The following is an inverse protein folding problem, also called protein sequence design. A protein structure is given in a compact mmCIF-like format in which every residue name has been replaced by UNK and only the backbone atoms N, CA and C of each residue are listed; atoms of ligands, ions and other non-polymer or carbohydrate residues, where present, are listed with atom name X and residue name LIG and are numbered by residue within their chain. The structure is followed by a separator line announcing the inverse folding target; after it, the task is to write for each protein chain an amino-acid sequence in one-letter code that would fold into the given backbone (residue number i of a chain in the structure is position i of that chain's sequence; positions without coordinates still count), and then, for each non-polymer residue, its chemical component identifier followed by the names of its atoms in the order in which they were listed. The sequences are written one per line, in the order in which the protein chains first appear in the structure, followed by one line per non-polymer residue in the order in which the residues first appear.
data_IF_456915324378
#
_entry.id   IF_456915324378
#
_cell.length_a   1.000
_cell.length_b   1.000
_cell.length_c   1.000
_cell.angle_alpha   90.00
_cell.angle_beta   90.00
_cell.angle_gamma   90.00
#
_symmetry.space_group_name_H-M   'P 1'
#
loop_
_entity.id
_entity.type
_entity.pdbx_description
1 polymer ?
#
# COMPACT_ATOMS: atom_id res chain seq x y z
N UNK A 1 34.96 -67.40 -33.01
CA UNK A 1 34.10 -66.65 -32.96
C UNK A 1 32.38 -66.45 -33.00
N UNK A 2 31.74 -67.51 -32.35
CA UNK A 2 30.58 -67.57 -33.01
C UNK A 2 29.46 -67.10 -32.62
N UNK A 3 29.04 -66.27 -32.82
CA UNK A 3 27.89 -65.29 -32.61
C UNK A 3 26.22 -66.02 -32.34
N UNK A 4 26.43 -66.38 -31.11
CA UNK A 4 24.52 -67.31 -31.18
C UNK A 4 23.23 -66.04 -30.97
N UNK A 5 22.89 -66.41 -31.88
CA UNK A 5 21.31 -66.27 -32.48
C UNK A 5 20.57 -66.38 -31.55
N UNK A 6 19.84 -65.78 -30.62
CA UNK A 6 18.65 -65.75 -29.72
C UNK A 6 18.06 -66.82 -30.44
N UNK A 7 17.72 -68.25 -29.99
CA UNK A 7 16.27 -69.03 -30.31
C UNK A 7 14.99 -68.36 -30.67
N UNK A 8 13.80 -68.96 -31.38
CA UNK A 8 12.62 -68.07 -31.33
C UNK A 8 12.05 -68.19 -29.71
N UNK A 9 12.24 -68.96 -29.32
CA UNK A 9 11.74 -69.04 -27.75
C UNK A 9 12.49 -67.92 -26.42
N UNK A 10 13.43 -67.69 -27.20
CA UNK A 10 14.23 -66.63 -26.21
C UNK A 10 13.42 -64.82 -26.45
N UNK A 11 13.71 -65.09 -28.07
CA UNK A 11 12.84 -63.63 -28.06
C UNK A 11 11.66 -63.76 -27.72
N UNK A 12 10.47 -65.18 -27.74
CA UNK A 12 8.95 -65.12 -27.63
C UNK A 12 9.50 -64.52 -25.90
N UNK A 13 10.20 -65.20 -25.18
CA UNK A 13 10.12 -64.75 -23.55
C UNK A 13 10.52 -63.49 -23.46
N UNK A 14 11.20 -63.16 -24.09
CA UNK A 14 11.85 -61.75 -23.88
C UNK A 14 10.82 -60.92 -24.20
N UNK A 15 9.98 -60.99 -25.47
CA UNK A 15 8.54 -60.41 -25.85
C UNK A 15 7.36 -60.41 -24.74
N UNK A 16 7.26 -61.48 -23.73
CA UNK A 16 6.78 -61.69 -22.96
C UNK A 16 6.87 -60.99 -21.82
N UNK A 17 8.06 -61.06 -21.63
CA UNK A 17 8.43 -60.52 -20.27
C UNK A 17 8.58 -58.53 -20.62
N UNK A 18 8.70 -58.32 -21.52
CA UNK A 18 8.74 -56.99 -22.21
C UNK A 18 6.95 -56.42 -21.98
N UNK A 19 6.00 -56.95 -22.34
CA UNK A 19 4.84 -56.90 -22.48
C UNK A 19 3.95 -57.25 -21.32
N UNK A 20 4.24 -57.89 -20.22
CA UNK A 20 4.32 -58.22 -18.87
C UNK A 20 4.94 -56.75 -18.49
N UNK A 21 5.39 -56.52 -18.47
CA UNK A 21 6.55 -55.01 -17.92
C UNK A 21 5.74 -54.12 -18.14
N UNK A 22 5.30 -53.84 -19.85
CA UNK A 22 4.87 -52.44 -20.26
C UNK A 22 3.27 -52.14 -19.42
N UNK A 23 2.47 -53.68 -19.58
CA UNK A 23 1.22 -53.64 -19.02
C UNK A 23 1.14 -53.33 -17.10
N UNK A 24 2.87 -54.03 -16.62
CA UNK A 24 2.72 -53.30 -15.09
C UNK A 24 3.10 -51.74 -14.88
N UNK A 25 3.64 -51.37 -15.82
CA UNK A 25 3.59 -50.05 -15.94
C UNK A 25 3.13 -48.98 -16.24
N UNK A 26 1.85 -49.54 -17.14
CA UNK A 26 0.47 -48.71 -17.64
C UNK A 26 -0.24 -48.90 -16.22
N UNK A 27 -0.74 -49.90 -15.87
CA UNK A 27 -1.57 -50.36 -14.24
C UNK A 27 -1.25 -49.02 -13.54
N UNK A 28 0.50 -49.09 -12.88
CA UNK A 28 1.20 -48.13 -12.31
C UNK A 28 0.72 -46.79 -12.68
N UNK A 29 0.90 -46.51 -13.52
CA UNK A 29 0.65 -45.06 -14.16
C UNK A 29 -0.80 -44.72 -14.27
N UNK A 30 -2.04 -45.60 -14.21
CA UNK A 30 -3.02 -45.43 -14.26
C UNK A 30 -3.67 -45.18 -12.88
N UNK A 31 -3.34 -46.35 -11.56
CA UNK A 31 -3.15 -46.03 -10.13
C UNK A 31 -2.14 -45.18 -10.09
N UNK A 32 -1.92 -44.20 -10.11
CA UNK A 32 -1.30 -42.65 -9.73
C UNK A 32 -2.26 -41.83 -10.44
N UNK A 33 -2.31 -41.75 -11.61
CA UNK A 33 -3.61 -40.88 -12.19
C UNK A 33 -4.77 -41.16 -11.58
N UNK A 34 -4.99 -41.96 -11.02
CA UNK A 34 -6.31 -41.66 -10.29
C UNK A 34 -6.53 -41.64 -8.89
N UNK A 35 -5.09 -42.06 -7.97
CA UNK A 35 -4.77 -41.45 -6.91
C UNK A 35 -4.82 -39.54 -6.99
N UNK A 36 -3.87 -39.19 -7.92
CA UNK A 36 -4.21 -37.85 -8.20
C UNK A 36 -5.45 -36.63 -8.30
N UNK A 37 -5.89 -37.31 -8.83
CA UNK A 37 -7.72 -37.16 -9.38
C UNK A 37 -8.26 -37.14 -8.12
N UNK A 38 -8.49 -38.37 -7.36
CA UNK A 38 -9.07 -38.45 -5.53
C UNK A 38 -8.43 -37.15 -4.90
N UNK A 39 -6.92 -37.29 -4.71
CA UNK A 39 -5.76 -36.24 -3.87
C UNK A 39 -6.80 -34.53 -4.58
N UNK A 40 -6.83 -34.78 -5.93
CA UNK A 40 -7.34 -33.36 -6.21
C UNK A 40 -8.48 -32.74 -5.73
N UNK A 41 -9.73 -34.17 -5.98
CA UNK A 41 -11.20 -33.38 -5.34
C UNK A 41 -11.34 -33.77 -4.14
N UNK A 42 -10.23 -34.05 -2.67
CA UNK A 42 -10.06 -33.86 -1.34
C UNK A 42 -9.68 -32.53 -1.33
N UNK A 43 -8.52 -31.62 -1.86
CA UNK A 43 -8.11 -30.56 -2.11
C UNK A 43 -9.01 -29.50 -2.15
N UNK A 44 -9.95 -29.55 -2.98
CA UNK A 44 -11.23 -28.94 -3.58
C UNK A 44 -11.98 -28.74 -2.84
N UNK A 45 -12.38 -30.01 -1.87
CA UNK A 45 -13.85 -30.19 -0.72
C UNK A 45 -13.16 -29.59 0.31
N UNK A 46 -11.11 -29.87 0.31
CA UNK A 46 -10.71 -29.05 2.11
C UNK A 46 -11.03 -27.54 1.94
N UNK A 47 -10.53 -26.97 0.41
CA UNK A 47 -10.57 -25.40 0.12
C UNK A 47 -11.79 -25.21 0.30
N UNK A 48 -13.10 -25.96 0.14
CA UNK A 48 -14.91 -25.88 0.47
C UNK A 48 -14.77 -25.52 1.61
N UNK A 49 -14.39 -26.47 2.06
CA UNK A 49 -14.52 -26.64 3.59
C UNK A 49 -13.92 -25.10 4.52
N UNK A 50 -12.73 -25.36 4.01
CA UNK A 50 -12.21 -23.72 4.80
C UNK A 50 -12.59 -22.55 4.70
N UNK A 51 -13.32 -22.74 3.01
CA UNK A 51 -13.86 -21.34 2.89
C UNK A 51 -15.08 -21.12 3.93
N UNK A 52 -16.01 -22.42 3.87
CA UNK A 52 -16.95 -21.68 4.96
C UNK A 52 -16.95 -22.08 6.37
N UNK A 53 -15.84 -22.28 6.71
CA UNK A 53 -15.20 -22.42 8.07
C UNK A 53 -15.09 -20.92 8.38
N UNK A 54 -14.16 -20.15 7.18
CA UNK A 54 -14.20 -18.67 7.00
C UNK A 54 -15.23 -17.44 7.17
N UNK A 55 -16.01 -18.31 6.35
CA UNK A 55 -17.32 -17.49 6.02
C UNK A 55 -18.16 -17.39 7.80
N UNK A 56 -18.21 -18.97 7.86
CA UNK A 56 -19.24 -19.01 9.51
C UNK A 56 -18.41 -18.13 10.76
N UNK A 57 -17.18 -17.82 10.67
CA UNK A 57 -15.87 -17.60 11.57
C UNK A 57 -16.55 -16.10 11.67
N UNK A 58 -16.68 -15.45 10.31
CA UNK A 58 -16.55 -13.81 10.00
C UNK A 58 -17.73 -13.90 10.25
N UNK A 59 -19.26 -14.41 10.06
CA UNK A 59 -20.69 -14.17 10.50
C UNK A 59 -20.47 -14.60 12.33
N UNK A 60 -20.00 -15.56 12.54
CA UNK A 60 -20.01 -15.25 14.25
C UNK A 60 -19.35 -14.33 14.95
N UNK A 61 -18.22 -13.62 13.99
CA UNK A 61 -17.33 -12.52 14.69
C UNK A 61 -18.66 -11.62 14.47
N UNK A 62 -18.73 -11.00 13.56
CA UNK A 62 -20.23 -9.89 13.29
C UNK A 62 -21.30 -9.86 14.22
N UNK A 63 -21.99 -11.43 14.60
CA UNK A 63 -22.66 -11.10 15.84
C UNK A 63 -22.62 -11.06 16.88
N UNK A 64 -20.79 -11.29 17.65
CA UNK A 64 -20.34 -11.05 18.62
C UNK A 64 -20.36 -9.52 18.52
N UNK A 65 -19.50 -8.96 17.46
CA UNK A 65 -19.78 -7.43 17.73
C UNK A 65 -20.68 -6.39 17.54
N UNK A 66 -21.97 -7.18 17.10
CA UNK A 66 -23.60 -6.72 17.09
C UNK A 66 -23.57 -6.84 18.51
N UNK A 67 -23.79 -8.13 19.40
CA UNK A 67 -24.01 -7.89 20.92
C UNK A 67 -23.48 -7.56 21.70
N UNK A 68 -22.23 -7.47 21.54
CA UNK A 68 -21.25 -6.12 22.21
C UNK A 68 -21.34 -4.76 21.82
N UNK A 69 -22.23 -4.61 20.97
CA UNK A 69 -22.36 -3.40 20.04
C UNK A 69 -23.66 -3.30 21.27
N UNK A 70 -24.95 -3.95 21.77
CA UNK A 70 -25.92 -3.80 22.36
C UNK A 70 -25.72 -3.41 23.36
N UNK A 71 -24.90 -4.01 24.39
CA UNK A 71 -24.69 -4.23 25.58
C UNK A 71 -24.06 -3.09 25.96
N UNK A 72 -23.13 -2.13 24.79
CA UNK A 72 -22.85 -1.26 25.44
C UNK A 72 -23.72 0.11 25.15
N UNK A 73 -24.63 -0.45 24.18
CA UNK A 73 -25.49 0.92 23.92
C UNK A 73 -26.47 0.46 25.35
N UNK A 74 -26.72 -0.47 25.97
CA UNK A 74 -27.54 -0.67 26.95
C UNK A 74 -27.03 -0.25 28.61
N UNK A 75 -25.66 -0.44 28.73
CA UNK A 75 -24.89 0.35 29.41
C UNK A 75 -24.90 1.81 29.24
N UNK A 76 -24.80 2.23 28.10
CA UNK A 76 -24.87 3.55 27.77
C UNK A 76 -26.25 4.15 28.14
N UNK A 77 -27.61 3.41 27.95
CA UNK A 77 -28.63 4.03 28.03
C UNK A 77 -29.00 4.06 29.56
N UNK A 78 -28.30 3.12 30.61
CA UNK A 78 -28.62 2.81 31.71
C UNK A 78 -27.49 3.99 32.59
N UNK A 79 -26.39 5.03 32.02
CA UNK A 79 -25.51 5.88 32.87
C UNK A 79 -26.08 7.21 31.85
N UNK A 80 -26.88 6.83 30.92
CA UNK A 80 -27.32 8.52 30.29
C UNK A 80 -28.62 8.45 31.57
N UNK A 81 -29.53 7.83 31.82
CA UNK A 81 -30.68 7.78 32.76
C UNK A 81 -30.08 8.12 34.19
N UNK A 82 -29.04 7.57 34.57
CA UNK A 82 -28.75 8.61 35.95
C UNK A 82 -27.74 9.48 35.46
N UNK A 83 -27.07 9.86 34.58
CA UNK A 83 -27.10 11.42 34.58
C UNK A 83 -28.12 12.45 34.91
N UNK A 84 -28.51 12.39 33.94
CA UNK A 84 -30.19 13.36 33.92
C UNK A 84 -31.11 12.96 34.91
N UNK A 85 -30.85 11.91 35.30
CA UNK A 85 -31.91 12.21 37.16
C UNK A 85 -30.89 12.77 37.98
N UNK A 86 -29.38 12.33 38.13
CA UNK A 86 -28.20 13.51 38.99
C UNK A 86 -28.47 14.89 38.22
N UNK A 87 -28.40 15.17 37.68
CA UNK A 87 -28.50 16.43 36.73
C UNK A 87 -29.73 17.47 36.92
N UNK A 88 -30.71 16.36 37.33
CA UNK A 88 -32.43 17.21 37.36
C UNK A 88 -32.52 17.23 38.81
N UNK A 89 -31.84 16.68 39.66
CA UNK A 89 -31.80 16.71 41.01
C UNK A 89 -31.71 18.56 41.53
N UNK A 90 -32.41 19.19 42.34
CA UNK A 90 -31.86 20.32 42.94
C UNK A 90 -30.83 20.65 43.70
N UNK A 91 -30.35 19.34 44.15
CA UNK A 91 -29.37 19.33 45.46
C UNK A 91 -27.94 18.58 44.90
N UNK A 92 -27.62 18.81 43.95
CA UNK A 92 -26.50 18.34 43.11
C UNK A 92 -25.39 19.79 42.93
N UNK A 93 -24.40 19.38 43.73
CA UNK A 93 -22.90 19.78 44.01
C UNK A 93 -22.71 20.62 42.08
N UNK A 94 -23.12 20.03 41.22
CA UNK A 94 -22.59 20.33 39.72
C UNK A 94 -23.13 21.81 39.35
N UNK A 95 -22.18 22.52 38.96
CA UNK A 95 -22.71 24.06 38.22
C UNK A 95 -23.39 23.65 36.86
N UNK A 96 -24.29 24.51 36.69
CA UNK A 96 -25.01 24.98 35.61
C UNK A 96 -25.10 24.69 34.01
N UNK A 97 -23.30 25.63 34.21
CA UNK A 97 -22.79 25.19 33.06
C UNK A 97 -22.23 23.87 32.73
N UNK A 98 -21.58 23.20 33.80
CA UNK A 98 -20.72 21.74 34.05
C UNK A 98 -22.17 21.23 33.39
N UNK A 99 -23.48 21.18 33.75
CA UNK A 99 -24.70 20.18 33.66
C UNK A 99 -25.04 20.13 31.73
N UNK A 100 -24.93 21.82 31.75
CA UNK A 100 -25.42 21.65 30.30
C UNK A 100 -24.54 21.50 29.02
N UNK A 101 -22.91 21.66 29.52
CA UNK A 101 -21.66 20.66 28.06
C UNK A 101 -22.14 19.39 28.92
N UNK A 102 -22.10 18.33 29.74
CA UNK A 102 -22.27 17.48 30.03
C UNK A 102 -23.61 16.70 29.01
N UNK A 103 -24.99 17.06 29.15
CA UNK A 103 -25.81 17.05 28.87
C UNK A 103 -25.50 17.14 27.00
N UNK A 104 -24.92 18.00 26.82
CA UNK A 104 -24.85 18.09 25.27
C UNK A 104 -23.59 17.55 25.04
N UNK A 105 -23.03 17.52 25.54
CA UNK A 105 -21.99 15.96 25.03
C UNK A 105 -22.73 14.78 24.64
N UNK A 106 -23.70 14.39 25.50
CA UNK A 106 -24.48 13.11 25.13
C UNK A 106 -24.76 13.08 24.00
N UNK A 107 -26.22 14.04 23.65
CA UNK A 107 -26.39 14.37 22.32
C UNK A 107 -25.59 14.08 21.45
N UNK A 108 -24.18 14.88 21.54
CA UNK A 108 -23.35 15.29 20.20
C UNK A 108 -22.86 13.82 20.17
N UNK A 109 -22.52 13.02 21.36
CA UNK A 109 -21.73 11.66 21.15
C UNK A 109 -22.99 10.72 20.51
N UNK A 110 -24.13 10.59 20.71
CA UNK A 110 -25.41 9.77 20.05
C UNK A 110 -25.44 10.13 18.76
N UNK A 111 -25.47 11.38 18.21
CA UNK A 111 -25.12 11.71 17.03
C UNK A 111 -23.77 11.70 16.42
N UNK A 112 -22.60 11.46 16.81
CA UNK A 112 -21.91 11.33 15.99
C UNK A 112 -21.37 9.74 15.82
N UNK A 113 -21.74 8.99 16.93
CA UNK A 113 -21.62 7.52 16.82
C UNK A 113 -22.95 6.46 15.50
N UNK A 114 -23.69 7.63 15.20
CA UNK A 114 -25.10 7.43 14.49
C UNK A 114 -25.85 6.45 15.27
N UNK A 115 -25.75 6.10 16.88
CA UNK A 115 -26.98 5.60 17.72
C UNK A 115 -28.39 5.95 17.46
N UNK A 116 -28.63 5.22 16.73
CA UNK A 116 -30.50 5.69 16.11
C UNK A 116 -31.40 4.53 17.00
N UNK A 117 -32.55 4.65 17.31
CA UNK A 117 -33.74 4.05 17.84
C UNK A 117 -33.98 2.30 16.46
N UNK A 118 -33.29 2.68 15.50
CA UNK A 118 -33.12 1.73 14.33
C UNK A 118 -32.00 0.54 14.80
N UNK A 119 -30.71 0.80 15.87
CA UNK A 119 -29.83 0.00 15.70
C UNK A 119 -30.23 -0.90 17.32
N UNK A 120 -31.12 -0.23 18.20
CA UNK A 120 -31.55 -0.69 19.06
C UNK A 120 -31.96 -1.91 19.74
N UNK A 121 -32.06 -2.81 19.94
CA UNK A 121 -32.78 -4.07 19.88
C UNK A 121 -33.63 -4.22 21.37
N UNK A 122 -35.08 -4.50 20.76
CA UNK A 122 -36.13 -4.45 21.75
C UNK A 122 -36.84 -3.21 22.09
N UNK A 123 -38.12 -3.29 22.23
CA UNK A 123 -39.21 -2.24 22.09
C UNK A 123 -38.82 -1.41 23.50
N UNK A 124 -38.41 -1.80 24.73
CA UNK A 124 -38.64 -1.07 26.18
C UNK A 124 -37.29 -0.33 26.06
N UNK A 125 -36.39 -0.53 25.63
CA UNK A 125 -34.99 0.07 25.72
C UNK A 125 -34.87 0.72 24.50
N UNK A 126 -35.92 0.85 23.16
CA UNK A 126 -35.80 1.98 21.69
C UNK A 126 -36.87 3.17 23.24
N UNK A 127 -37.89 2.97 23.66
CA UNK A 127 -38.59 4.14 24.30
C UNK A 127 -37.84 4.35 25.47
N UNK A 128 -37.17 3.59 26.07
CA UNK A 128 -35.94 4.21 26.82
C UNK A 128 -35.61 5.39 26.24
N UNK A 129 -34.59 4.71 25.38
CA UNK A 129 -33.68 5.41 24.38
C UNK A 129 -34.22 6.75 24.17
N UNK A 130 -35.41 7.02 23.85
CA UNK A 130 -35.83 8.10 23.15
C UNK A 130 -36.65 9.52 24.22
N UNK A 131 -36.85 8.28 25.50
CA UNK A 131 -37.38 9.23 26.79
C UNK A 131 -35.96 10.03 27.55
N UNK A 132 -35.10 9.05 27.45
CA UNK A 132 -34.22 10.09 28.27
C UNK A 132 -33.55 11.31 26.90
N UNK A 133 -33.06 11.06 25.83
CA UNK A 133 -33.05 11.90 24.43
C UNK A 133 -33.98 13.22 24.85
N UNK A 134 -34.89 12.53 24.79
CA UNK A 134 -36.29 13.95 24.63
C UNK A 134 -36.04 14.62 26.42
N UNK A 135 -35.99 13.98 27.59
CA UNK A 135 -35.59 14.33 28.84
C UNK A 135 -34.19 15.59 28.55
N UNK A 136 -33.35 14.46 28.40
CA UNK A 136 -32.23 15.65 27.70
C UNK A 136 -32.52 16.96 27.11
N UNK A 137 -32.86 16.86 25.91
CA UNK A 137 -33.14 18.02 25.28
C UNK A 137 -33.91 18.99 26.43
N UNK A 138 -35.33 18.82 26.76
CA UNK A 138 -36.11 19.69 27.85
C UNK A 138 -34.95 20.01 28.86
N UNK A 139 -33.96 19.35 28.79
CA UNK A 139 -33.34 20.26 30.28
C UNK A 139 -32.20 21.05 29.67
N UNK A 140 -31.87 20.67 28.75
CA UNK A 140 -30.82 21.62 28.18
C UNK A 140 -31.96 23.26 27.50
N UNK A 141 -32.94 23.03 27.01
CA UNK A 141 -33.70 24.33 26.87
C UNK A 141 -33.73 25.14 28.12
N UNK A 142 -34.24 24.40 28.97
CA UNK A 142 -33.92 25.20 30.78
C UNK A 142 -32.86 25.46 31.13
N UNK A 143 -31.91 24.91 30.80
CA UNK A 143 -30.83 25.36 31.60
C UNK A 143 -29.75 26.40 30.48
N UNK A 144 -30.18 26.58 28.88
CA UNK A 144 -29.23 27.20 28.20
C UNK A 144 -30.61 29.18 28.36
N UNK A 145 -31.49 29.13 29.01
CA UNK A 145 -32.44 30.24 29.19
C UNK A 145 -31.35 30.95 30.39
N UNK A 146 -30.56 30.26 31.44
CA UNK A 146 -29.81 31.03 32.67
C UNK A 146 -28.48 31.39 32.13
N UNK A 147 -28.18 32.73 32.85
CA UNK A 147 -27.45 33.82 32.68
C UNK A 147 -25.55 33.00 32.38
N UNK A 148 -25.49 32.17 33.66
CA UNK A 148 -23.93 31.31 33.69
C UNK A 148 -24.55 30.60 32.24
N UNK A 149 -25.33 29.83 31.85
CA UNK A 149 -24.84 28.99 30.81
C UNK A 149 -24.54 29.68 29.07
N UNK A 150 -25.57 30.84 29.47
CA UNK A 150 -25.08 31.66 28.01
C UNK A 150 -23.70 32.34 28.19
N UNK A 151 -23.08 32.90 28.99
CA UNK A 151 -22.11 33.25 29.08
C UNK A 151 -21.43 31.67 28.60
N UNK A 152 -21.15 30.79 29.55
CA UNK A 152 -20.44 29.92 28.62
C UNK A 152 -20.45 28.98 27.57
N UNK A 153 -21.80 29.32 27.05
CA UNK A 153 -22.00 29.50 25.75
C UNK A 153 -21.12 30.11 24.43
N UNK A 154 -21.17 31.46 24.63
CA UNK A 154 -20.68 32.28 24.37
C UNK A 154 -19.07 32.02 24.02
N UNK A 155 -18.67 31.79 25.58
CA UNK A 155 -17.30 31.60 25.69
C UNK A 155 -16.61 30.13 24.93
N UNK A 156 -17.53 29.07 25.07
CA UNK A 156 -17.36 27.57 24.07
C UNK A 156 -17.11 28.13 22.72
N UNK A 157 -18.47 29.01 22.03
CA UNK A 157 -18.11 29.02 20.82
C UNK A 157 -16.63 30.29 20.18
N UNK A 158 -15.91 31.10 21.00
CA UNK A 158 -15.51 31.93 20.53
C UNK A 158 -14.50 30.89 20.51
N UNK A 159 -13.87 30.53 21.60
CA UNK A 159 -12.67 29.75 21.74
C UNK A 159 -12.96 28.06 20.28
N UNK A 160 -13.66 27.55 19.92
CA UNK A 160 -14.21 26.96 18.98
C UNK A 160 -13.97 27.07 17.52
N UNK A 161 -14.00 28.89 17.87
CA UNK A 161 -13.62 29.51 16.03
C UNK A 161 -12.10 30.17 16.04
N UNK A 162 -11.25 29.84 17.41
CA UNK A 162 -9.93 30.87 17.60
C UNK A 162 -9.56 28.80 17.33
N UNK A 163 -9.98 27.70 17.66
CA UNK A 163 -9.27 26.55 17.70
C UNK A 163 -9.27 25.63 16.28
N UNK A 164 -10.74 26.61 15.32
CA UNK A 164 -10.65 26.31 13.90
C UNK A 164 -10.07 26.86 12.91
N UNK A 165 -9.74 28.38 13.26
CA UNK A 165 -8.57 28.96 12.48
C UNK A 165 -7.60 28.77 13.01
N UNK A 166 -7.01 28.06 14.04
CA UNK A 166 -5.46 27.60 13.78
C UNK A 166 -5.78 26.42 13.23
N UNK A 167 -6.64 25.07 13.19
CA UNK A 167 -6.46 23.92 12.30
C UNK A 167 -6.12 24.62 11.07
N UNK A 168 -7.25 25.57 10.32
CA UNK A 168 -6.85 26.37 9.04
C UNK A 168 -5.69 26.64 8.58
N UNK A 169 -5.12 27.40 9.80
CA UNK A 169 -3.52 27.26 9.23
C UNK A 169 -2.73 26.15 9.40
N UNK A 170 -3.04 25.80 10.40
CA UNK A 170 -2.29 24.49 10.53
C UNK A 170 -2.24 23.21 9.30
N UNK A 171 -3.51 23.03 8.81
CA UNK A 171 -3.85 22.76 7.50
C UNK A 171 -3.17 23.34 5.84
N UNK A 172 -3.33 24.51 5.69
CA UNK A 172 -2.58 25.47 4.94
C UNK A 172 -0.64 25.00 5.05
N UNK A 173 -0.46 25.03 5.68
CA UNK A 173 1.24 25.25 6.38
C UNK A 173 1.61 23.89 5.89
N UNK A 174 0.76 22.48 6.05
CA UNK A 174 0.54 21.24 6.10
C UNK A 174 0.44 21.05 3.87
N UNK A 175 -0.43 21.79 3.53
CA UNK A 175 -0.62 21.91 1.99
C UNK A 175 0.88 22.67 1.39
N UNK A 176 1.27 23.71 1.91
CA UNK A 176 2.31 24.42 1.21
C UNK A 176 3.60 23.10 1.61
N UNK A 177 3.65 22.70 2.77
CA UNK A 177 5.21 21.67 2.90
C UNK A 177 4.91 20.77 1.77
N UNK A 178 3.83 20.25 1.48
CA UNK A 178 3.05 18.79 0.46
C UNK A 178 3.96 19.25 -0.87
N UNK A 179 3.08 20.88 -1.10
CA UNK A 179 3.52 21.25 -2.97
C UNK A 179 5.60 21.35 -2.77
N UNK A 180 5.47 22.15 -1.48
CA UNK A 180 7.74 22.07 -1.64
C UNK A 180 8.13 20.97 -1.58
N UNK A 181 7.34 19.71 -1.22
CA UNK A 181 7.80 18.03 -1.50
C UNK A 181 7.99 18.06 -2.75
N UNK A 182 6.76 18.06 -3.04
CA UNK A 182 6.42 17.93 -4.87
C UNK A 182 7.61 18.10 -5.71
N UNK A 183 7.35 19.78 -5.48
CA UNK A 183 8.60 20.38 -5.90
C UNK A 183 9.95 19.65 -6.48
N UNK A 184 10.36 19.49 -4.86
CA UNK A 184 11.93 19.04 -4.67
C UNK A 184 12.37 17.65 -5.36
N UNK A 185 11.28 16.63 -4.85
CA UNK A 185 10.72 15.27 -5.39
C UNK A 185 11.08 15.55 -7.11
N UNK A 186 10.45 16.26 -8.04
CA UNK A 186 10.70 16.61 -9.32
C UNK A 186 11.80 16.69 -9.59
N UNK A 187 12.54 18.13 -9.06
CA UNK A 187 13.86 17.97 -9.39
C UNK A 187 14.93 17.49 -8.95
N UNK A 188 14.77 16.30 -7.92
CA UNK A 188 15.69 15.50 -7.75
C UNK A 188 15.17 14.38 -8.74
N UNK A 189 14.30 14.13 -9.18
CA UNK A 189 14.16 13.59 -10.39
C UNK A 189 14.60 13.56 -11.60
N UNK A 190 14.41 14.88 -12.09
CA UNK A 190 15.24 15.64 -12.72
C UNK A 190 16.94 15.40 -13.25
N UNK A 191 16.91 15.92 -11.92
CA UNK A 191 18.62 15.49 -11.95
C UNK A 191 19.41 14.04 -11.45
N UNK A 192 18.55 13.06 -10.93
CA UNK A 192 18.48 11.80 -11.74
C UNK A 192 18.56 11.59 -12.72
N UNK A 193 17.98 11.64 -13.60
CA UNK A 193 17.64 11.08 -14.90
C UNK A 193 18.57 11.80 -16.11
N UNK A 194 19.29 12.69 -15.33
CA UNK A 194 20.67 13.97 -16.58
C UNK A 194 21.72 12.70 -15.80
N UNK A 195 21.69 11.51 -14.93
CA UNK A 195 23.15 10.72 -14.75
C UNK A 195 22.92 10.04 -15.87
N UNK A 196 24.17 9.92 -16.18
CA UNK A 196 24.60 8.93 -17.23
C UNK A 196 24.81 7.71 -16.62
N UNK A 197 24.49 6.53 -17.72
CA UNK A 197 24.57 5.56 -17.15
C UNK A 197 25.91 4.86 -17.78
N UNK A 198 26.69 3.93 -16.41
CA UNK A 198 27.81 3.41 -16.72
C UNK A 198 28.03 2.87 -18.19
N UNK A 199 29.09 3.08 -18.02
CA UNK A 199 29.90 2.67 -19.94
C UNK A 199 29.32 0.78 -20.20
N UNK A 200 28.59 0.82 -20.64
CA UNK A 200 28.70 -0.99 -20.71
C UNK A 200 29.48 -0.76 -22.33
N UNK A 201 29.82 -2.28 -22.10
CA UNK A 201 30.59 -3.02 -23.75
C UNK A 201 29.79 -2.87 -24.73
N UNK A 202 28.88 -3.71 -24.76
CA UNK A 202 27.47 -3.90 -25.83
C UNK A 202 27.03 -2.47 -26.48
N UNK A 203 26.68 -1.19 -25.62
CA UNK A 203 26.49 0.14 -25.86
C UNK A 203 27.41 0.75 -26.69
N UNK A 204 28.88 0.39 -26.15
CA UNK A 204 29.85 1.10 -26.52
C UNK A 204 30.25 0.96 -27.87
N UNK A 205 30.04 -0.91 -27.90
CA UNK A 205 30.25 -1.44 -29.23
C UNK A 205 29.39 -1.62 -30.51
N UNK A 206 28.26 -1.49 -29.85
CA UNK A 206 27.03 -1.02 -30.94
C UNK A 206 27.33 0.49 -31.28
N UNK A 207 27.53 1.65 -30.88
CA UNK A 207 27.60 3.02 -31.23
C UNK A 207 28.89 2.86 -32.31
N UNK A 208 29.76 2.13 -31.87
CA UNK A 208 30.99 2.49 -32.51
C UNK A 208 30.64 1.85 -34.09
N UNK A 209 29.67 0.29 -34.24
CA UNK A 209 29.87 -0.40 -34.90
C UNK A 209 28.74 0.07 -36.04
N UNK A 210 27.95 0.99 -35.39
CA UNK A 210 26.61 1.81 -36.42
C UNK A 210 27.60 3.20 -36.73
N UNK A 211 29.05 3.56 -36.51
CA UNK A 211 29.75 4.56 -37.11
C UNK A 211 30.70 3.81 -38.03
N UNK A 212 30.94 2.62 -37.56
CA UNK A 212 31.44 1.82 -38.68
C UNK A 212 30.64 1.50 -40.19
N UNK A 213 29.83 1.38 -39.89
CA UNK A 213 28.71 0.49 -40.92
C UNK A 213 28.53 1.62 -42.18
N UNK A 214 29.03 2.96 -41.93
CA UNK A 214 29.18 3.97 -42.84
C UNK A 214 30.37 3.95 -43.99
N UNK A 215 31.52 2.96 -43.36
CA UNK A 215 32.92 2.98 -44.12
C UNK A 215 32.18 2.10 -45.78
N UNK A 216 32.49 3.07 -46.46
CA UNK A 216 32.11 1.94 -47.86
C UNK A 216 33.25 1.04 -48.71
N UNK A 217 33.81 0.12 -47.71
CA UNK A 217 34.91 -0.57 -47.94
C UNK A 217 34.01 -1.82 -47.58
N UNK A 218 32.97 -1.87 -46.50
CA UNK A 218 32.99 -3.08 -46.29
C UNK A 218 30.85 -3.42 -46.64
N UNK A 219 30.99 -2.50 -47.51
CA UNK A 219 29.16 -2.34 -48.72
C UNK A 219 29.55 -3.15 -49.37
N UNK A 220 30.93 -2.82 -50.41
CA UNK A 220 31.72 -4.19 -51.46
C UNK A 220 31.55 -5.47 -51.40
N UNK A 221 31.88 -5.99 -50.25
CA UNK A 221 31.50 -7.19 -50.09
C UNK A 221 30.67 -8.09 -49.92
N UNK A 222 29.39 -7.36 -50.44
CA UNK A 222 27.80 -7.99 -50.16
C UNK A 222 27.51 -7.70 -51.62
N UNK A 223 27.99 -7.46 -52.79
CA UNK A 223 28.14 -7.58 -54.10
C UNK A 223 29.14 -8.17 -54.82
N UNK A 224 30.09 -8.98 -54.44
CA UNK A 224 31.06 -9.23 -55.18
C UNK A 224 31.64 -10.70 -54.63
N UNK A 225 31.83 -12.01 -55.08
CA UNK A 225 32.01 -13.43 -54.82
C UNK A 225 33.32 -13.09 -54.04
N UNK A 226 33.79 -13.40 -52.69
CA UNK A 226 35.49 -12.92 -52.34
C UNK A 226 36.83 -14.20 -53.32
N UNK A 227 37.58 -13.34 -53.61
CA UNK A 227 38.74 -14.10 -54.31
C UNK A 227 39.17 -14.77 -53.16
N UNK A 228 40.79 -15.35 -53.14
CA UNK A 228 40.92 -16.26 -51.81
C UNK A 228 42.31 -15.11 -51.39
N UNK A 229 42.28 -13.82 -52.04
CA UNK A 229 43.05 -12.49 -51.37
C UNK A 229 42.47 -11.73 -50.70
N UNK A 230 40.60 -11.10 -51.20
CA UNK A 230 40.06 -11.02 -50.61
C UNK A 230 39.92 -11.84 -49.04
N UNK A 231 39.47 -12.83 -49.23
CA UNK A 231 39.59 -13.75 -47.91
C UNK A 231 40.74 -13.87 -46.83
N UNK A 232 41.61 -13.50 -47.45
CA UNK A 232 42.78 -13.15 -46.43
C UNK A 232 43.05 -11.78 -45.82
N UNK A 233 42.25 -10.56 -46.44
CA UNK A 233 42.28 -9.56 -46.10
C UNK A 233 41.25 -9.32 -45.03
N UNK A 234 40.49 -10.08 -45.25
CA UNK A 234 38.82 -10.24 -44.33
C UNK A 234 39.18 -10.98 -43.32
N UNK A 235 39.99 -11.90 -42.91
CA UNK A 235 40.50 -12.40 -41.97
C UNK A 235 41.28 -12.03 -41.29
N UNK A 236 42.67 -11.01 -41.85
CA UNK A 236 43.24 -10.22 -40.85
C UNK A 236 42.81 -9.36 -40.31
N UNK A 237 41.16 -8.30 -41.18
CA UNK A 237 40.37 -6.79 -40.88
C UNK A 237 39.92 -7.47 -39.40
N UNK A 238 38.96 -9.00 -39.52
CA UNK A 238 38.66 -9.72 -38.23
C UNK A 238 39.73 -9.79 -37.24
N UNK A 239 40.83 -10.29 -37.27
CA UNK A 239 41.71 -10.70 -36.38
C UNK A 239 42.27 -9.50 -35.75
N UNK A 240 42.53 -8.38 -36.49
CA UNK A 240 43.18 -6.99 -36.32
C UNK A 240 42.08 -6.37 -35.25
N UNK A 241 40.58 -6.43 -36.17
CA UNK A 241 39.15 -5.87 -35.47
C UNK A 241 39.20 -6.43 -33.79
N UNK A 242 39.17 -8.19 -33.52
CA UNK A 242 38.85 -9.22 -32.25
C UNK A 242 40.34 -8.65 -31.24
N UNK A 243 41.00 -8.02 -31.88
CA UNK A 243 42.65 -7.86 -30.70
C UNK A 243 41.90 -6.70 -30.24
N UNK A 244 42.15 -5.63 -31.35
CA UNK A 244 41.99 -4.02 -31.03
C UNK A 244 40.64 -3.35 -31.02
N UNK A 245 39.60 -4.16 -30.70
CA UNK A 245 38.18 -3.66 -30.37
C UNK A 245 38.27 -3.74 -29.06
N UNK A 246 38.90 -4.81 -28.17
CA UNK A 246 38.54 -4.91 -26.37
C UNK A 246 39.58 -3.66 -25.89
N UNK A 247 40.69 -3.73 -26.99
CA UNK A 247 41.95 -2.56 -25.99
C UNK A 247 41.50 -1.11 -26.22
N UNK A 248 40.84 -0.58 -27.24
CA UNK A 248 40.75 0.27 -27.59
C UNK A 248 38.78 0.67 -26.48
N UNK A 249 38.45 -0.66 -26.11
CA UNK A 249 37.16 -0.06 -25.63
C UNK A 249 38.02 0.08 -24.01
N UNK A 250 38.67 -0.43 -23.56
CA UNK A 250 39.39 -0.98 -22.09
C UNK A 250 40.04 0.73 -21.91
N UNK A 251 40.79 1.09 -22.80
CA UNK A 251 41.39 2.24 -22.74
C UNK A 251 40.21 3.54 -23.08
N UNK A 252 39.52 3.14 -23.49
CA UNK A 252 38.12 4.94 -23.71
C UNK A 252 36.99 4.57 -22.65
N UNK A 253 36.50 2.80 -22.10
CA UNK A 253 35.99 2.84 -20.51
C UNK A 253 36.62 3.58 -19.91
N UNK A 254 38.07 3.52 -19.44
CA UNK A 254 39.01 3.87 -18.30
C UNK A 254 38.92 5.52 -18.63
N UNK A 255 39.30 6.34 -19.68
CA UNK A 255 38.92 7.70 -19.61
C UNK A 255 37.76 8.30 -19.97
N UNK A 256 36.17 7.76 -20.27
CA UNK A 256 34.84 7.99 -20.36
C UNK A 256 34.46 7.60 -18.76
N UNK A 257 34.80 6.39 -18.07
CA UNK A 257 34.43 5.72 -16.55
C UNK A 257 34.60 7.33 -15.85
N UNK A 258 36.22 7.87 -16.07
CA UNK A 258 36.29 9.03 -15.45
C UNK A 258 35.34 10.21 -15.32
N UNK A 259 35.29 10.23 -16.68
CA UNK A 259 34.23 11.64 -16.80
C UNK A 259 33.21 11.52 -16.59
N UNK A 260 32.25 10.31 -16.63
CA UNK A 260 31.04 10.08 -16.02
C UNK A 260 30.83 10.03 -14.57
N UNK A 261 31.63 9.99 -13.56
CA UNK A 261 31.97 9.74 -12.09
C UNK A 261 32.12 11.14 -11.61
N UNK A 262 32.98 11.82 -12.99
CA UNK A 262 32.64 13.40 -11.95
C UNK A 262 31.44 13.83 -12.52
N UNK A 263 31.13 13.34 -13.69
CA UNK A 263 29.80 14.09 -13.92
C UNK A 263 28.52 13.74 -12.72
N UNK A 264 28.52 12.42 -12.68
CA UNK A 264 27.46 12.01 -11.30
C UNK A 264 27.67 12.39 -10.04
N UNK A 265 29.33 12.56 -10.06
CA UNK A 265 29.24 13.08 -8.59
C UNK A 265 29.10 14.43 -8.76
N UNK A 266 29.16 15.42 -9.62
CA UNK A 266 28.40 17.00 -9.48
C UNK A 266 26.70 16.95 -9.64
N UNK A 267 26.51 16.19 -10.16
CA UNK A 267 24.75 15.23 -10.28
C UNK A 267 24.47 15.12 -8.01
N UNK A 268 25.40 14.77 -7.81
CA UNK A 268 25.65 14.07 -6.40
C UNK A 268 25.17 15.22 -5.70
N UNK A 269 25.93 16.18 -5.45
CA UNK A 269 26.56 17.30 -4.79
C UNK A 269 25.27 18.67 -5.12
N UNK A 270 24.81 18.29 -6.56
CA UNK A 270 23.61 19.66 -6.58
C UNK A 270 22.74 19.05 -5.62
N UNK A 271 22.42 17.55 -6.04
CA UNK A 271 21.09 16.87 -5.07
C UNK A 271 21.70 16.87 -3.20
N UNK A 272 22.54 17.34 -3.13
CA UNK A 272 22.90 17.36 -1.47
C UNK A 272 22.59 18.62 -1.29
N UNK A 273 23.16 19.67 -1.77
CA UNK A 273 22.47 21.07 -2.25
C UNK A 273 20.90 21.48 -2.08
N UNK A 274 20.85 20.47 -2.68
CA UNK A 274 19.34 20.58 -2.40
C UNK A 274 18.36 19.95 -1.06
N UNK A 275 18.79 19.01 -0.86
CA UNK A 275 18.38 18.18 0.31
C UNK A 275 18.70 19.12 1.44
N UNK A 276 19.89 19.48 1.66
CA UNK A 276 19.91 21.08 2.62
C UNK A 276 19.51 22.24 2.79
N UNK A 277 18.96 22.35 1.54
CA UNK A 277 18.20 23.64 1.32
C UNK A 277 16.32 23.03 1.46
N UNK A 278 16.17 22.13 1.24
CA UNK A 278 14.84 21.33 1.58
C UNK A 278 14.68 21.21 3.53
N UNK A 279 15.85 20.50 4.05
CA UNK A 279 15.73 20.57 5.04
C UNK A 279 15.85 21.93 6.16
N UNK A 280 16.81 22.88 5.86
CA UNK A 280 16.18 24.82 6.40
C UNK A 280 14.86 25.19 6.08
N UNK A 281 13.71 24.26 5.26
CA UNK A 281 12.71 24.96 5.25
C UNK A 281 11.67 23.58 5.93
N UNK A 282 12.37 23.25 7.16
CA UNK A 282 11.52 21.89 7.91
C UNK A 282 11.06 20.85 7.35
N UNK A 283 11.31 20.65 6.03
CA UNK A 283 10.84 19.93 4.69
C UNK A 283 12.09 18.14 5.43
N UNK A 284 11.57 17.12 5.66
CA UNK A 284 12.58 15.91 5.61
C UNK A 284 12.45 14.94 4.44
N UNK A 285 13.74 15.06 3.88
CA UNK A 285 14.07 14.63 2.14
C UNK A 285 14.11 13.33 2.11
N UNK A 286 14.58 12.80 3.52
CA UNK A 286 14.72 11.52 3.54
C UNK A 286 13.80 10.33 3.79
N UNK A 287 12.87 10.87 3.94
CA UNK A 287 11.63 10.37 4.14
C UNK A 287 11.17 9.13 5.71
N UNK A 288 11.04 10.23 6.67
CA UNK A 288 10.08 10.10 7.53
C UNK A 288 9.07 10.63 6.77
N UNK A 289 7.24 10.05 6.16
CA UNK A 289 6.45 10.64 5.96
C UNK A 289 6.29 10.52 7.65
N UNK A 290 6.51 11.93 8.26
CA UNK A 290 6.06 12.17 9.83
C UNK A 290 4.57 11.71 9.30
N UNK A 291 3.80 10.68 9.76
CA UNK A 291 2.56 10.53 10.69
C UNK A 291 2.93 11.37 11.52
N UNK A 292 2.19 12.71 11.22
CA UNK A 292 1.73 13.12 12.54
C UNK A 292 0.71 12.76 12.48
N UNK A 293 0.75 11.89 13.62
CA UNK A 293 -0.04 10.88 14.71
C UNK A 293 -1.44 12.23 14.10
N UNK A 294 -2.26 11.29 13.23
CA UNK A 294 -3.52 11.60 13.50
C UNK A 294 -3.98 11.52 15.12
N UNK A 295 -3.78 13.36 15.69
CA UNK A 295 -4.17 13.43 17.09
C UNK A 295 -5.45 13.41 17.16
N UNK A 296 -5.69 12.61 17.85
CA UNK A 296 -7.32 11.96 17.71
C UNK A 296 -7.92 13.20 18.23
N UNK A 297 -9.03 13.78 18.02
CA UNK A 297 -9.11 15.05 18.48
C UNK A 297 -9.27 15.07 20.09
N UNK A 298 -8.69 15.81 21.17
CA UNK A 298 -9.66 15.64 22.50
C UNK A 298 -10.79 16.40 21.59
N UNK A 299 -12.22 15.55 22.52
CA UNK A 299 -13.28 15.68 21.85
C UNK A 299 -13.74 17.24 22.35
N UNK A 300 -13.56 17.63 21.76
CA UNK A 300 -13.89 19.19 21.11
C UNK A 300 -15.54 19.54 21.27
N UNK A 301 -16.52 19.75 22.06
CA UNK A 301 -17.35 20.12 22.04
C UNK A 301 -17.79 20.61 20.62
N UNK A 302 -18.32 20.01 20.09
CA UNK A 302 -18.65 20.59 18.63
C UNK A 302 -19.89 21.52 18.62
N UNK A 303 -20.35 22.35 18.90
CA UNK A 303 -21.50 23.02 18.77
C UNK A 303 -21.57 23.67 17.58
N UNK A 304 -22.31 22.42 16.35
CA UNK A 304 -23.22 22.93 15.33
C UNK A 304 -24.24 24.17 16.32
N UNK A 305 -23.93 25.03 16.01
CA UNK A 305 -24.77 26.30 15.65
C UNK A 305 -25.50 26.10 14.29
N UNK A 306 -26.15 24.67 14.14
CA UNK A 306 -27.11 24.30 12.18
C UNK A 306 -28.57 24.67 12.84
N UNK A 307 -29.46 25.47 13.73
CA UNK A 307 -30.73 25.44 14.00
C UNK A 307 -31.14 25.84 12.10
N UNK A 308 -31.84 24.74 11.94
CA UNK A 308 -32.57 25.25 10.53
C UNK A 308 -34.04 24.15 11.21
#
# INVERSE_FOLDING_TARGET
MATENPTYQELARIRAASENNLAFQTIQTGVLTNLNGVMGSIHSEMAEVRQLHAEGLAAQQELLQREALQDRIEEFLYQAEKLVEKCSSRDTDIPYSSRYFLLQGIIHSVHNEGISTAIIKGRDNKKAFDDVLDKIKKMLSKLSEIAEVKEAIEWASAENRRALAERKRADKELQRQQVLLKKYNAKVFELQQEKKPPLNFGTWYSNRLNNFREIPVLGLLFVFPPTSLMLQVIAWALLYGFIWIPIAYVVSAAYDKKKIEKYNKAIDEKVAKLSETARKHGLDPDGIVLDFEEHEPPLGIAYDGEVH
#
